data_IF_844508912758
#
_entry.id   IF_844508912758
#
_cell.length_a   1.000
_cell.length_b   1.000
_cell.length_c   1.000
_cell.angle_alpha   90.00
_cell.angle_beta   90.00
_cell.angle_gamma   90.00
#
_symmetry.space_group_name_H-M   'P 1'
#
loop_
_entity.id
_entity.type
_entity.pdbx_description
1 polymer ?
#
# COMPACT_ATOMS: atom_id res chain seq x y z
N UNK A 1 -13.00 -5.77 9.72
CA UNK A 1 -12.09 -5.30 10.59
C UNK A 1 -12.01 -4.00 10.43
N UNK A 2 -12.42 -3.19 10.75
CA UNK A 2 -11.40 -1.54 10.60
C UNK A 2 -10.61 -1.13 11.48
N UNK A 3 -9.53 -1.41 10.43
CA UNK A 3 -7.64 -1.19 10.86
C UNK A 3 -8.22 0.35 11.04
N UNK A 4 -8.25 1.17 11.89
CA UNK A 4 -7.74 2.49 12.10
C UNK A 4 -6.48 2.68 12.13
N UNK A 5 -5.86 3.17 10.77
CA UNK A 5 -4.37 3.49 10.73
C UNK A 5 -4.21 4.74 11.13
N UNK A 6 -3.81 5.09 11.98
CA UNK A 6 -3.53 6.81 12.34
C UNK A 6 -2.47 7.33 11.71
N UNK A 7 -2.01 8.29 11.11
CA UNK A 7 -1.46 9.10 11.18
C UNK A 7 -0.05 8.77 10.76
N UNK A 8 0.52 7.62 9.63
CA UNK A 8 1.59 7.17 9.55
C UNK A 8 2.50 6.01 10.14
N UNK A 9 1.56 5.43 11.27
CA UNK A 9 1.19 4.04 11.34
C UNK A 9 0.70 3.04 10.25
N UNK A 10 1.42 1.83 10.14
CA UNK A 10 1.30 0.94 8.76
C UNK A 10 1.06 -0.57 9.65
N UNK A 11 0.53 -1.35 9.63
CA UNK A 11 0.83 -3.06 9.81
C UNK A 11 0.03 -3.83 8.68
N UNK A 12 1.01 -4.49 7.92
CA UNK A 12 1.27 -5.55 7.04
C UNK A 12 1.40 -6.95 7.68
N UNK A 13 0.46 -8.08 6.84
CA UNK A 13 1.01 -9.60 7.43
C UNK A 13 0.71 -10.19 6.46
N UNK A 14 1.68 -11.03 6.54
CA UNK A 14 2.08 -12.31 5.76
C UNK A 14 1.85 -13.20 6.11
N UNK A 15 0.87 -14.55 5.76
CA UNK A 15 0.94 -15.89 6.35
C UNK A 15 2.48 -16.28 6.85
N UNK A 16 3.24 -16.47 6.30
CA UNK A 16 4.81 -17.27 5.70
C UNK A 16 5.55 -16.15 6.84
N UNK A 17 5.39 -14.89 7.46
CA UNK A 17 6.03 -14.11 8.57
C UNK A 17 6.25 -15.28 10.06
N UNK A 18 5.35 -15.97 10.15
CA UNK A 18 5.28 -17.31 11.11
C UNK A 18 6.30 -18.21 10.90
N UNK A 19 6.75 -18.86 9.46
CA UNK A 19 7.68 -19.75 9.36
C UNK A 19 8.90 -19.29 9.15
N UNK A 20 9.15 -17.66 8.56
CA UNK A 20 10.35 -16.93 8.49
C UNK A 20 10.04 -16.03 8.99
N UNK A 21 10.88 -15.50 9.90
CA UNK A 21 10.81 -13.98 10.45
C UNK A 21 11.30 -13.29 9.37
N UNK A 22 10.60 -11.93 9.43
CA UNK A 22 10.91 -10.41 8.35
C UNK A 22 12.08 -10.04 9.40
N UNK A 23 12.51 -9.61 8.15
CA UNK A 23 13.92 -8.55 8.38
C UNK A 23 14.48 -7.83 7.48
N UNK A 24 15.30 -6.88 7.52
CA UNK A 24 15.40 -5.74 6.54
C UNK A 24 15.97 -6.48 5.13
N UNK A 25 16.36 -7.72 5.03
CA UNK A 25 17.41 -8.35 4.33
C UNK A 25 16.57 -9.47 3.35
N UNK A 26 15.22 -9.39 3.81
CA UNK A 26 14.03 -10.46 3.27
C UNK A 26 13.09 -10.15 3.39
N UNK A 27 12.63 -8.41 3.66
CA UNK A 27 11.23 -7.98 3.48
C UNK A 27 11.97 -6.23 3.24
N UNK A 28 11.10 -6.11 1.68
CA UNK A 28 11.57 -4.96 1.67
C UNK A 28 10.08 -3.51 1.47
N UNK A 29 10.16 -2.93 1.94
CA UNK A 29 8.96 -2.24 1.74
C UNK A 29 9.06 -0.46 1.64
N UNK A 30 8.10 -0.54 0.02
CA UNK A 30 8.95 0.75 -0.77
C UNK A 30 7.06 1.60 -0.77
N UNK A 31 7.34 2.87 -0.09
CA UNK A 31 6.20 3.73 -0.27
C UNK A 31 6.22 4.47 -1.51
N UNK A 32 4.97 4.88 -2.32
CA UNK A 32 4.75 5.55 -3.44
C UNK A 32 3.99 6.71 -3.16
N UNK A 33 4.49 8.15 -3.32
CA UNK A 33 3.35 9.06 -3.03
C UNK A 33 2.13 9.16 -4.45
N UNK A 34 1.20 9.71 -4.47
CA UNK A 34 0.67 10.06 -5.31
C UNK A 34 0.78 10.79 -6.90
N UNK A 35 0.96 9.95 -7.61
CA UNK A 35 1.23 10.93 -8.80
C UNK A 35 2.93 10.98 -8.99
N UNK A 36 3.97 9.87 -8.08
CA UNK A 36 5.53 10.00 -8.10
C UNK A 36 5.87 8.46 -8.32
N UNK A 37 6.59 8.26 -9.27
CA UNK A 37 7.46 7.06 -9.67
C UNK A 37 8.79 6.98 -8.43
N UNK A 38 8.71 7.71 -7.57
CA UNK A 38 10.29 7.08 -6.96
C UNK A 38 9.56 6.98 -5.45
N UNK A 39 9.98 5.77 -5.16
CA UNK A 39 10.08 5.36 -4.40
C UNK A 39 11.01 5.75 -2.78
N UNK A 40 10.28 5.60 -1.62
CA UNK A 40 10.74 6.07 0.17
C UNK A 40 10.63 4.37 0.12
N UNK A 41 11.72 3.98 0.70
CA UNK A 41 12.26 2.33 1.24
C UNK A 41 11.85 2.99 2.74
N UNK A 42 11.09 1.79 3.41
CA UNK A 42 11.17 1.86 4.74
C UNK A 42 12.22 0.77 4.97
N UNK A 43 13.30 2.01 6.01
CA UNK A 43 14.28 1.26 7.31
C UNK A 43 14.20 0.72 8.49
N UNK A 44 13.38 1.20 8.79
CA UNK A 44 12.79 0.94 10.30
C UNK A 44 11.22 0.05 10.01
N UNK A 45 10.93 -1.28 10.74
CA UNK A 45 9.89 -1.72 10.88
C UNK A 45 10.41 -3.00 12.08
N UNK A 46 9.21 -3.03 12.33
CA UNK A 46 9.24 -4.18 14.26
C UNK A 46 8.59 -5.65 13.45
N UNK A 47 8.97 -6.98 13.72
CA UNK A 47 8.22 -8.20 13.68
C UNK A 47 7.55 -8.23 14.78
N UNK A 48 6.33 -8.08 15.30
CA UNK A 48 5.26 -8.65 16.27
C UNK A 48 5.10 -10.39 15.81
N UNK A 49 4.57 -10.66 17.46
CA UNK A 49 4.87 -12.11 17.81
C UNK A 49 3.36 -12.70 16.73
N UNK A 50 2.06 -11.75 16.37
CA UNK A 50 1.76 -12.63 15.81
C UNK A 50 1.49 -13.14 14.37
N UNK A 51 2.79 -12.71 13.81
CA UNK A 51 3.19 -12.78 12.11
C UNK A 51 2.62 -11.37 11.64
N UNK A 52 2.92 -9.76 11.97
CA UNK A 52 2.47 -8.95 11.88
C UNK A 52 3.90 -8.05 11.50
N UNK A 53 4.07 -7.26 10.77
CA UNK A 53 4.82 -6.20 10.67
C UNK A 53 4.30 -5.01 10.74
N UNK A 54 5.27 -4.19 11.61
CA UNK A 54 4.56 -2.89 11.75
C UNK A 54 5.62 -1.82 11.50
N UNK A 55 5.57 -0.77 10.89
CA UNK A 55 6.34 0.80 10.55
C UNK A 55 5.38 2.39 10.60
N UNK A 56 6.28 3.21 11.11
CA UNK A 56 5.67 4.51 11.15
C UNK A 56 7.03 5.01 10.24
N UNK A 57 5.62 5.77 9.60
CA UNK A 57 6.29 6.69 8.34
C UNK A 57 7.44 7.28 9.04
N UNK A 58 7.10 8.46 10.27
CA UNK A 58 7.78 9.08 11.04
C UNK A 58 9.41 9.01 11.25
N UNK A 59 9.38 7.54 12.32
CA UNK A 59 10.69 7.07 12.34
C UNK A 59 11.64 6.58 11.19
N UNK A 60 10.91 6.67 9.56
CA UNK A 60 11.75 6.59 8.66
C UNK A 60 11.65 8.10 7.64
N UNK A 61 11.86 8.44 8.59
CA UNK A 61 11.24 10.10 8.20
C UNK A 61 10.73 10.49 6.68
N UNK A 62 9.40 9.51 6.51
CA UNK A 62 8.68 10.07 5.50
C UNK A 62 7.14 10.63 6.42
N UNK A 63 7.06 11.83 5.91
CA UNK A 63 5.85 12.60 6.04
C UNK A 63 5.20 13.25 4.40
N UNK A 64 4.22 12.34 4.25
CA UNK A 64 3.32 12.10 3.15
C UNK A 64 2.07 11.08 3.78
N UNK A 65 0.82 11.62 2.82
CA UNK A 65 -0.55 10.75 3.45
C UNK A 65 -0.97 10.22 2.87
N UNK A 66 -1.01 10.76 0.97
CA UNK A 66 -1.40 9.76 -0.50
C UNK A 66 -0.81 8.55 -0.30
N UNK A 67 -0.02 7.36 0.55
CA UNK A 67 0.40 6.50 0.03
C UNK A 67 -0.18 5.12 -0.68
N UNK A 68 0.89 4.67 -1.51
CA UNK A 68 0.69 3.38 -1.91
C UNK A 68 1.68 2.75 -1.43
N UNK A 69 1.87 1.08 -0.88
CA UNK A 69 2.78 0.68 -0.45
C UNK A 69 2.76 -0.48 -1.13
N UNK A 70 4.20 -1.07 -1.11
CA UNK A 70 4.47 -2.39 -2.35
C UNK A 70 5.07 -3.03 -1.16
N UNK A 71 5.22 -3.96 -0.56
CA UNK A 71 5.56 -4.94 0.35
C UNK A 71 6.43 -6.46 -0.15
N UNK A 72 7.58 -6.40 -0.19
CA UNK A 72 7.81 -7.89 -0.81
C UNK A 72 8.78 -8.61 -0.18
N UNK A 73 8.40 -9.42 0.22
CA UNK A 73 8.90 -10.73 1.35
C UNK A 73 9.38 -11.90 -0.06
N UNK A 74 10.88 -12.47 0.73
CA UNK A 74 11.59 -13.60 0.63
C UNK A 74 11.63 -14.99 1.77
N UNK A 75 10.81 -15.30 1.29
CA UNK A 75 11.05 -16.80 2.84
C UNK A 75 12.72 -17.69 2.51
N UNK A 76 12.42 -18.26 3.82
CA UNK A 76 13.65 -19.13 4.02
C UNK A 76 14.08 -19.75 3.15
N UNK A 77 13.01 -20.55 1.77
CA UNK A 77 13.03 -21.59 0.84
C UNK A 77 13.11 -20.95 -0.58
N UNK A 78 13.33 -19.75 -0.85
CA UNK A 78 13.28 -18.97 -1.66
C UNK A 78 12.01 -17.84 -2.36
N UNK A 79 10.71 -18.81 -1.90
CA UNK A 79 9.82 -18.65 -2.03
C UNK A 79 9.38 -16.91 -1.98
N UNK A 80 8.84 -15.91 -2.95
CA UNK A 80 8.90 -14.22 -2.70
C UNK A 80 7.18 -14.09 -2.74
N UNK A 81 6.69 -13.39 -2.06
CA UNK A 81 5.34 -12.91 -1.77
C UNK A 81 5.24 -11.63 -2.10
N UNK A 82 4.26 -10.89 -2.78
CA UNK A 82 4.11 -9.12 -2.92
C UNK A 82 2.45 -9.18 -2.12
N UNK A 83 2.45 -7.66 -2.04
CA UNK A 83 1.19 -7.50 -1.55
C UNK A 83 1.37 -5.61 -1.78
N UNK A 84 0.60 -5.32 -1.94
CA UNK A 84 0.09 -3.74 -2.41
C UNK A 84 -1.27 -3.06 -1.27
N UNK A 85 -0.59 -1.85 -0.31
CA UNK A 85 -1.59 -1.47 0.58
C UNK A 85 -1.61 0.00 -0.06
N UNK A 86 -2.78 0.39 0.31
CA UNK A 86 -3.07 1.96 -0.43
C UNK A 86 -3.84 2.55 1.54
N UNK A 87 -3.44 3.94 1.71
CA UNK A 87 -3.99 4.85 2.54
C UNK A 87 -5.37 5.24 1.74
N UNK A 88 -6.03 5.95 2.90
CA UNK A 88 -7.10 5.85 2.61
C UNK A 88 -7.35 7.29 1.78
N UNK A 89 -6.53 8.08 1.65
CA UNK A 89 -6.34 9.45 0.66
C UNK A 89 -6.05 9.13 -0.85
N UNK A 90 -5.54 7.74 -0.40
CA UNK A 90 -5.04 6.76 -2.01
C UNK A 90 -6.43 6.51 -2.79
N UNK A 91 -7.19 5.93 -2.00
CA UNK A 91 -7.89 4.96 -2.01
C UNK A 91 -9.38 5.88 -3.18
N UNK A 92 -9.00 6.90 -1.95
CA UNK A 92 -10.88 8.30 -2.43
C UNK A 92 -10.06 8.54 -3.37
N UNK A 93 -8.86 9.34 -4.13
CA UNK A 93 -8.42 9.23 -4.79
C UNK A 93 -8.88 8.72 -6.39
N UNK A 94 -8.27 7.55 -6.08
CA UNK A 94 -8.68 6.46 -6.99
C UNK A 94 -10.29 6.03 -7.41
N UNK A 95 -11.15 6.12 -6.23
CA UNK A 95 -12.51 6.03 -6.71
C UNK A 95 -12.43 7.21 -7.53
N UNK A 96 -12.38 8.73 -6.79
CA UNK A 96 -12.96 9.78 -7.81
C UNK A 96 -12.82 9.47 -9.15
N UNK A 97 -11.40 9.24 -9.69
CA UNK A 97 -10.77 9.31 -11.12
C UNK A 97 -11.75 8.47 -11.39
N UNK A 98 -12.17 6.97 -10.74
CA UNK A 98 -12.87 5.62 -11.72
C UNK A 98 -14.20 6.61 -11.71
N UNK A 99 -15.25 7.37 -11.16
CA UNK A 99 -15.99 7.89 -10.97
C UNK A 99 -16.28 8.69 -11.98
N UNK A 100 -15.04 9.38 -12.11
CA UNK A 100 -15.34 10.62 -13.25
C UNK A 100 -14.77 9.84 -14.38
N UNK A 101 -14.82 9.01 -14.44
CA UNK A 101 -14.18 8.16 -15.99
C UNK A 101 -15.50 7.34 -16.41
N UNK A 102 -16.05 6.45 -15.32
CA UNK A 102 -17.33 6.80 -15.46
C UNK A 102 -18.43 7.16 -15.65
N UNK A 103 -18.25 8.75 -15.56
CA UNK A 103 -19.59 9.78 -15.79
C UNK A 103 -19.25 10.12 -16.98
N UNK A 104 -17.79 10.50 -17.80
CA UNK A 104 -17.56 10.61 -18.79
C UNK A 104 -18.21 9.96 -19.85
N UNK A 105 -17.64 8.31 -19.72
CA UNK A 105 -18.41 7.66 -20.72
C UNK A 105 -19.66 7.04 -20.93
N UNK A 106 -20.41 7.35 -19.47
CA UNK A 106 -22.22 7.46 -19.86
C UNK A 106 -22.54 8.78 -20.45
N UNK A 107 -22.08 9.94 -20.35
CA UNK A 107 -22.48 11.01 -21.04
C UNK A 107 -22.04 11.22 -22.74
N UNK A 108 -20.95 10.59 -23.07
CA UNK A 108 -20.94 9.76 -24.22
C UNK A 108 -21.53 9.11 -24.80
N UNK A 109 -22.10 7.92 -24.20
CA UNK A 109 -23.44 7.06 -24.84
C UNK A 109 -24.66 7.68 -24.62
N UNK A 110 -24.80 8.93 -24.05
CA UNK A 110 -26.35 9.38 -24.37
C UNK A 110 -26.24 10.32 -25.24
N UNK A 111 -25.07 11.16 -25.40
CA UNK A 111 -24.81 12.02 -26.74
C UNK A 111 -25.09 10.80 -28.39
N UNK A 112 -24.42 9.70 -28.04
CA UNK A 112 -24.10 8.52 -29.18
C UNK A 112 -25.81 8.57 -29.19
N UNK A 113 -26.62 8.30 -28.98
CA UNK A 113 -28.11 7.98 -28.86
C UNK A 113 -28.63 8.80 -29.04
N UNK A 114 -28.90 10.25 -29.23
CA UNK A 114 -29.48 11.28 -29.71
C UNK A 114 -29.29 11.78 -31.03
N UNK A 115 -29.18 10.81 -31.68
CA UNK A 115 -30.03 11.13 -33.07
C UNK A 115 -31.53 10.62 -33.24
#
# INVERSE_FOLDING_TARGET
MNSKISQGYYRISCAEFRHTEPTTQNLVINLFQWGSSQAQPIKRFYAGASGDVTFYLAENNIHIKDVRIIAKFTDKEGGTFDDVYLSEEFQAKTKEIQQKGQAAMEAAINDGYSE
#
